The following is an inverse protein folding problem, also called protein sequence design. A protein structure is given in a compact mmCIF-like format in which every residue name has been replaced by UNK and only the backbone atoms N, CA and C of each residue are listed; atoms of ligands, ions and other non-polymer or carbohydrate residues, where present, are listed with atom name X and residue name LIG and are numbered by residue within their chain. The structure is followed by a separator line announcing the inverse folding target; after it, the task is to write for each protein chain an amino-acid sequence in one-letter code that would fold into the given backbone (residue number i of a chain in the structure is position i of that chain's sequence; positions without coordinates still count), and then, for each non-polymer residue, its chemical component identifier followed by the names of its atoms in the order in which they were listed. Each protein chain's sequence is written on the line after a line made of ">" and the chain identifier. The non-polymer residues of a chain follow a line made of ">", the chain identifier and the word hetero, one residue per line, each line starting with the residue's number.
data_IF_416372487600
#
_entry.id   IF_416372487600
#
_cell.length_a   1.000
_cell.length_b   1.000
_cell.length_c   1.000
_cell.angle_alpha   90.00
_cell.angle_beta   90.00
_cell.angle_gamma   90.00
#
_symmetry.space_group_name_H-M   'P 1'
#
loop_
_entity.id
_entity.type
_entity.pdbx_description
1 polymer ?
#
# COMPACT_ATOMS: atom_id res chain seq x y z
N UNK A 1 14.44 -17.50 8.31
CA UNK A 1 14.18 -16.31 9.17
C UNK A 1 14.46 -15.04 8.54
N UNK A 2 16.33 -15.15 8.28
CA UNK A 2 16.71 -13.71 8.16
C UNK A 2 16.67 -12.91 6.88
N UNK A 3 16.25 -13.39 5.72
CA UNK A 3 15.89 -12.37 4.45
C UNK A 3 14.67 -11.72 5.03
N UNK A 4 13.75 -12.04 5.38
CA UNK A 4 12.17 -11.95 5.97
C UNK A 4 12.15 -10.41 6.97
N UNK A 5 13.54 -11.04 7.72
CA UNK A 5 13.57 -9.33 8.30
C UNK A 5 14.61 -8.69 8.43
N UNK A 6 15.32 -8.82 7.38
CA UNK A 6 15.91 -7.59 6.35
C UNK A 6 15.05 -7.15 5.17
N UNK A 7 13.96 -7.99 4.81
CA UNK A 7 13.07 -6.84 4.07
C UNK A 7 12.09 -5.77 4.96
N UNK A 8 11.39 -6.42 6.27
CA UNK A 8 11.18 -6.09 7.57
C UNK A 8 11.59 -4.96 7.39
N UNK A 9 12.77 -4.73 7.54
CA UNK A 9 13.87 -3.56 8.14
C UNK A 9 13.46 -2.47 7.21
N UNK A 10 13.74 -3.20 5.74
CA UNK A 10 14.03 -2.09 4.92
C UNK A 10 12.62 -1.44 4.71
N UNK A 11 11.38 -2.26 5.17
CA UNK A 11 10.44 -1.57 4.69
C UNK A 11 9.54 -0.44 6.27
N UNK A 12 10.19 -0.81 7.51
CA UNK A 12 9.80 0.10 8.17
C UNK A 12 10.70 1.04 7.79
N UNK A 13 11.92 1.49 7.16
CA UNK A 13 12.72 2.71 7.02
C UNK A 13 12.23 3.57 5.74
N UNK A 14 11.50 2.44 4.83
CA UNK A 14 10.88 3.00 3.73
C UNK A 14 9.42 3.84 3.99
N UNK A 15 8.74 3.20 4.90
CA UNK A 15 7.88 3.75 5.68
C UNK A 15 8.25 5.17 6.21
N UNK A 16 9.10 5.27 6.89
CA UNK A 16 9.41 6.60 7.92
C UNK A 16 9.95 7.69 6.74
N UNK A 17 10.39 7.28 5.81
CA UNK A 17 10.86 7.89 4.82
C UNK A 17 9.94 8.83 4.12
N UNK A 18 8.82 7.98 3.56
CA UNK A 18 7.44 8.00 3.04
C UNK A 18 6.77 9.07 4.28
N UNK A 19 6.85 8.81 5.23
CA UNK A 19 5.70 9.73 6.42
C UNK A 19 6.40 11.07 6.65
N UNK A 20 8.04 10.98 6.37
CA UNK A 20 8.85 12.26 6.41
C UNK A 20 9.07 13.02 5.36
N UNK A 21 7.86 12.55 3.92
CA UNK A 21 7.25 13.85 3.15
C UNK A 21 6.84 14.98 3.13
N UNK A 22 7.63 16.02 3.47
CA UNK A 22 6.45 17.23 3.67
C UNK A 22 5.41 17.52 3.26
N UNK A 23 5.03 16.86 2.08
CA UNK A 23 4.05 17.04 1.59
C UNK A 23 3.66 15.31 0.97
N UNK A 24 2.95 14.81 1.71
CA UNK A 24 2.45 13.15 1.11
C UNK A 24 1.71 13.73 0.18
N UNK A 25 1.58 12.79 -1.15
CA UNK A 25 0.82 12.41 -2.70
C UNK A 25 0.35 11.20 -2.41
N UNK A 26 -0.99 11.15 -3.39
CA UNK A 26 -1.62 9.96 -3.66
C UNK A 26 -0.13 8.62 -3.87
N UNK A 27 0.66 8.90 -4.47
CA UNK A 27 2.33 8.36 -4.71
C UNK A 27 2.74 7.47 -3.33
N UNK A 28 2.89 8.47 -2.40
CA UNK A 28 3.32 8.54 -1.38
C UNK A 28 1.97 7.37 -0.49
N UNK A 29 1.13 7.65 -0.46
CA UNK A 29 -0.23 7.17 -0.41
C UNK A 29 -0.07 5.30 -0.86
N UNK A 30 0.09 5.39 -2.12
CA UNK A 30 0.57 4.44 -2.48
C UNK A 30 1.10 3.09 -2.35
N UNK A 31 2.55 3.99 -1.96
CA UNK A 31 3.94 3.05 -1.73
C UNK A 31 3.64 2.43 -0.24
N UNK A 32 2.90 3.31 0.45
CA UNK A 32 2.53 2.70 2.08
C UNK A 32 1.62 1.47 2.02
N UNK A 33 0.32 1.24 0.98
CA UNK A 33 -0.32 0.46 0.80
C UNK A 33 0.37 -0.73 0.37
N UNK A 34 1.74 -0.62 -0.64
CA UNK A 34 2.38 -1.74 -1.44
C UNK A 34 3.32 -2.35 0.00
N UNK A 35 3.80 -1.67 0.87
CA UNK A 35 4.38 -1.63 2.08
C UNK A 35 3.87 -2.65 3.13
N UNK A 36 2.74 -1.98 3.19
CA UNK A 36 1.33 -2.97 3.95
C UNK A 36 1.23 -4.13 3.34
N UNK A 37 1.20 -4.27 2.31
CA UNK A 37 0.82 -5.71 1.60
C UNK A 37 2.27 -6.81 1.91
N UNK A 38 3.31 -6.05 1.89
CA UNK A 38 4.41 -6.83 2.01
C UNK A 38 4.25 -7.45 3.54
N UNK A 39 4.63 -6.60 4.35
CA UNK A 39 4.20 -7.16 5.76
C UNK A 39 2.80 -7.62 6.18
N UNK A 40 2.10 -7.76 5.31
CA UNK A 40 0.63 -8.80 5.58
C UNK A 40 -0.23 -8.22 5.95
N UNK A 41 0.13 -6.51 6.78
CA UNK A 41 -0.85 -5.50 7.06
C UNK A 41 -2.56 -5.20 6.05
N UNK A 42 -3.23 -6.03 6.41
CA UNK A 42 -4.13 -5.06 5.34
C UNK A 42 -5.27 -4.51 5.50
N UNK A 43 -4.83 -4.14 7.14
CA UNK A 43 -5.63 -2.69 7.76
C UNK A 43 -5.43 -1.39 7.15
N UNK A 44 -3.48 -1.75 7.08
CA UNK A 44 -2.84 -0.39 6.68
C UNK A 44 -2.71 -0.11 4.97
N UNK A 45 -3.04 -1.61 4.38
CA UNK A 45 -3.03 -1.57 2.85
C UNK A 45 -4.58 -0.76 2.60
N UNK A 46 -5.54 -1.57 3.30
CA UNK A 46 -6.88 -0.39 2.82
C UNK A 46 -7.57 0.72 3.33
N UNK A 47 -6.38 1.70 4.98
CA UNK A 47 -6.56 2.65 4.91
C UNK A 47 -5.51 3.51 3.81
N UNK A 48 -4.56 3.13 3.26
CA UNK A 48 -3.96 3.72 2.45
C UNK A 48 -3.88 3.73 1.08
N UNK A 49 -4.94 2.93 0.52
CA UNK A 49 -5.53 2.73 -0.50
C UNK A 49 -6.32 3.93 -0.81
N UNK A 50 -7.36 4.10 0.06
CA UNK A 50 -8.07 5.08 -0.08
C UNK A 50 -7.80 6.46 0.11
N UNK A 51 -6.33 6.53 1.02
CA UNK A 51 -5.57 7.75 0.74
C UNK A 51 -5.63 8.43 -0.62
N UNK A 52 -4.79 7.17 -1.61
CA UNK A 52 -4.07 6.93 -2.28
C UNK A 52 -4.96 7.55 -3.78
N UNK A 53 -6.40 7.11 -3.34
CA UNK A 53 -7.60 6.62 -5.13
C UNK A 53 -8.34 8.14 -3.92
N UNK A 54 -8.42 8.78 -3.45
CA UNK A 54 -8.83 10.19 -3.20
C UNK A 54 -8.64 11.09 -3.42
N UNK A 55 -6.96 10.95 -3.52
CA UNK A 55 -6.17 11.79 -4.18
C UNK A 55 -6.22 11.81 -5.96
N UNK A 56 -6.13 10.65 -6.32
CA UNK A 56 -5.73 10.33 -7.22
C UNK A 56 -6.46 8.70 -7.82
N UNK A 57 -7.98 8.93 -8.57
CA UNK A 57 -8.72 7.47 -8.65
C UNK A 57 -7.61 6.91 -9.81
N UNK A 58 -6.43 7.32 -10.82
CA UNK A 58 -5.75 6.64 -11.58
C UNK A 58 -5.52 5.04 -10.53
N UNK A 59 -4.81 5.63 -9.01
CA UNK A 59 -4.08 4.19 -8.33
C UNK A 59 -5.30 3.37 -8.00
N UNK A 60 -6.63 3.04 -7.99
CA UNK A 60 -7.89 2.38 -8.47
C UNK A 60 -7.36 1.60 -9.74
N UNK A 61 -7.35 1.64 -10.62
CA UNK A 61 -7.13 0.66 -11.93
C UNK A 61 -5.55 0.33 -11.60
N UNK A 62 -4.71 1.14 -11.42
CA UNK A 62 -3.01 0.29 -11.04
C UNK A 62 -3.20 -0.86 -9.95
N UNK A 63 -4.06 -0.59 -8.70
CA UNK A 63 -4.10 -1.35 -7.72
C UNK A 63 -4.57 -2.76 -8.27
N UNK A 64 -5.86 -2.68 -9.03
CA UNK A 64 -6.27 -3.54 -9.64
C UNK A 64 -4.94 -4.76 -10.55
N UNK A 65 -4.25 -3.63 -10.94
CA UNK A 65 -3.48 -4.49 -12.23
C UNK A 65 -2.05 -5.24 -11.42
N UNK A 66 -1.89 -4.65 -10.10
CA UNK A 66 -0.78 -4.70 -9.09
C UNK A 66 -0.79 -6.33 -8.75
N UNK A 67 0.47 -6.82 -8.85
CA UNK A 67 0.87 -7.99 -8.26
C UNK A 67 0.24 -8.10 -6.43
N UNK A 68 1.17 -6.92 -6.02
CA UNK A 68 1.56 -6.87 -4.61
C UNK A 68 -0.10 -7.10 -4.16
N UNK A 69 -1.12 -6.60 -4.71
CA UNK A 69 -2.05 -6.76 -3.96
C UNK A 69 -3.36 -7.60 -5.13
N UNK A 70 -2.21 -8.74 -5.70
CA UNK A 70 -3.27 -9.69 -6.41
C UNK A 70 -3.95 -10.85 -5.45
N UNK A 71 -3.83 -10.73 -4.12
CA UNK A 71 -4.09 -11.42 -2.92
C UNK A 71 -5.18 -11.02 -2.25
N UNK A 72 -5.45 -9.58 -2.43
CA UNK A 72 -6.78 -9.22 -2.20
C UNK A 72 -7.76 -9.08 -3.11
N UNK A 73 -7.52 -9.22 -4.45
CA UNK A 73 -8.67 -8.87 -5.24
C UNK A 73 -9.89 -9.89 -4.90
N UNK A 74 -9.94 -11.17 -3.99
CA UNK A 74 -11.08 -11.74 -3.63
C UNK A 74 -11.53 -11.33 -2.48
N UNK A 75 -11.05 -10.24 -1.43
CA UNK A 75 -11.47 -9.73 -0.23
C UNK A 75 -12.54 -8.22 -0.84
N UNK A 76 -13.88 -8.39 -0.47
CA UNK A 76 -14.65 -7.40 -0.58
C UNK A 76 -14.18 -5.92 -0.10
N UNK A 77 -13.70 -6.02 0.75
CA UNK A 77 -13.46 -5.05 1.60
C UNK A 77 -12.00 -3.85 0.50
N UNK A 78 -11.46 -4.78 0.26
CA UNK A 78 -10.25 -4.22 -1.10
C UNK A 78 -11.17 -4.16 -2.48
N UNK A 79 -12.51 -4.59 -2.98
CA UNK A 79 -12.44 -4.67 -3.99
C UNK A 79 -13.75 -3.47 -3.61
N UNK A 80 -14.26 -3.18 -2.60
CA UNK A 80 -15.18 -1.68 -2.13
C UNK A 80 -13.93 -0.40 -2.32
N UNK A 81 -12.76 -0.28 -2.46
CA UNK A 81 -11.77 0.48 -2.49
C UNK A 81 -11.35 1.14 -3.63
N UNK A 82 -11.08 -0.26 -4.33
CA UNK A 82 -10.80 0.04 -6.04
C UNK A 82 -11.82 0.01 -6.96
N UNK A 83 -12.82 -0.16 -6.90
CA UNK A 83 -13.98 0.14 -7.63
C UNK A 83 -14.97 1.72 -7.65
#
# INVERSE_FOLDING_TARGET
>A
AGLAQLLVRDYNKAKQTLEAVGNPDATTAYLLAIIASRTNNFNDVAANLRTAIGRDRSFATRALNDLEFAKYRTNQEFMSIVK
#
